data_IF_530905907649
#
_entry.id   IF_530905907649
#
_cell.length_a   1.000
_cell.length_b   1.000
_cell.length_c   1.000
_cell.angle_alpha   90.00
_cell.angle_beta   90.00
_cell.angle_gamma   90.00
#
_symmetry.space_group_name_H-M   'P 1'
#
loop_
_entity.id
_entity.type
_entity.pdbx_description
1 polymer ?
#
# COMPACT_ATOMS: atom_id res chain seq x y z
N UNK A 1 -1.83 0.04 48.63
CA UNK A 1 -1.95 -0.89 49.76
C UNK A 1 -2.89 -1.63 50.06
N UNK A 2 -2.86 -3.06 49.93
CA UNK A 2 -3.86 -3.57 50.37
C UNK A 2 -5.48 -3.42 49.64
N UNK A 3 -6.56 -4.88 49.60
CA UNK A 3 -6.31 -6.22 50.03
C UNK A 3 -7.68 -6.66 49.87
N UNK A 4 -7.97 -7.47 49.44
CA UNK A 4 -9.07 -8.81 49.07
C UNK A 4 -9.82 -9.01 50.32
N UNK A 5 -11.09 -8.43 50.26
CA UNK A 5 -12.03 -9.79 51.10
C UNK A 5 -13.25 -9.67 50.46
N UNK A 6 -14.12 -10.96 50.28
CA UNK A 6 -14.71 -11.29 49.88
C UNK A 6 -16.58 -11.22 50.80
N UNK A 7 -17.44 -11.46 50.03
CA UNK A 7 -18.42 -11.62 51.19
C UNK A 7 -19.91 -11.02 50.41
N UNK A 8 -20.63 -12.48 50.16
CA UNK A 8 -22.34 -12.41 50.52
C UNK A 8 -23.52 -12.44 49.01
N UNK A 9 -24.00 -13.24 48.68
CA UNK A 9 -24.63 -13.05 48.10
C UNK A 9 -26.25 -12.76 49.21
N UNK A 10 -27.14 -11.88 49.07
CA UNK A 10 -28.55 -11.88 49.41
C UNK A 10 -29.79 -11.95 48.72
N UNK A 11 -30.08 -12.96 47.92
CA UNK A 11 -31.37 -12.45 47.66
C UNK A 11 -32.53 -12.15 48.08
N UNK A 12 -32.52 -10.46 47.93
CA UNK A 12 -33.57 -10.01 48.55
C UNK A 12 -35.06 -10.54 47.86
N UNK A 13 -36.08 -10.85 48.00
CA UNK A 13 -37.37 -11.13 47.18
C UNK A 13 -38.11 -10.12 46.54
N UNK A 14 -38.44 -10.24 45.24
CA UNK A 14 -39.45 -8.98 44.37
C UNK A 14 -40.57 -9.15 45.53
N UNK A 15 -41.12 -8.39 46.39
CA UNK A 15 -42.01 -7.47 46.62
C UNK A 15 -42.49 -6.48 46.11
N UNK A 16 -43.38 -5.96 45.21
CA UNK A 16 -43.89 -5.13 44.24
C UNK A 16 -44.79 -4.83 45.68
N UNK A 17 -45.14 -3.84 46.38
CA UNK A 17 -45.64 -3.28 47.00
C UNK A 17 -45.09 -1.75 46.84
N UNK A 18 -46.53 -0.87 46.00
CA UNK A 18 -46.06 0.03 45.59
C UNK A 18 -45.48 1.33 46.39
N UNK A 19 -44.26 1.97 45.86
CA UNK A 19 -44.20 3.10 46.54
C UNK A 19 -43.95 3.89 45.51
N UNK A 20 -44.99 4.70 44.83
CA UNK A 20 -44.57 5.82 44.37
C UNK A 20 -44.78 7.05 45.70
N UNK A 21 -43.69 7.21 46.06
CA UNK A 21 -43.47 8.37 46.95
C UNK A 21 -43.08 9.34 45.91
N UNK A 22 -43.46 10.52 45.61
CA UNK A 22 -43.05 11.75 44.54
C UNK A 22 -42.76 12.34 45.81
N UNK A 23 -40.92 12.23 46.35
CA UNK A 23 -40.63 12.74 46.91
C UNK A 23 -40.43 14.21 45.46
N UNK A 24 -41.72 15.61 46.42
CA UNK A 24 -41.35 16.51 45.97
C UNK A 24 -39.64 17.36 45.74
N UNK A 25 -38.96 16.94 45.47
CA UNK A 25 -37.23 17.49 44.97
C UNK A 25 -37.68 18.07 44.04
N UNK A 26 -37.66 19.29 43.75
CA UNK A 26 -36.89 20.25 42.92
C UNK A 26 -36.13 19.91 42.20
N UNK A 27 -35.86 18.66 40.90
CA UNK A 27 -34.47 18.75 40.27
C UNK A 27 -33.99 19.87 40.00
N UNK A 28 -33.47 20.47 41.16
CA UNK A 28 -32.25 21.76 41.20
C UNK A 28 -31.27 21.08 40.68
N UNK A 29 -30.61 20.73 39.30
CA UNK A 29 -29.38 20.47 38.47
C UNK A 29 -28.27 21.60 39.43
N UNK A 30 -27.27 20.54 40.08
CA UNK A 30 -26.25 21.32 40.82
C UNK A 30 -25.58 22.07 39.73
N UNK A 31 -26.39 23.41 39.63
CA UNK A 31 -25.56 24.55 39.26
C UNK A 31 -24.21 24.77 38.59
N UNK A 32 -23.60 24.64 40.28
CA UNK A 32 -22.12 24.89 40.47
C UNK A 32 -21.15 23.09 39.51
N UNK A 33 -21.75 22.43 39.42
CA UNK A 33 -20.94 21.38 38.64
C UNK A 33 -21.17 21.32 37.18
N UNK A 34 -22.25 22.00 36.41
CA UNK A 34 -22.61 21.75 35.20
C UNK A 34 -21.57 22.68 34.35
N UNK A 35 -20.65 23.92 34.67
CA UNK A 35 -19.96 24.64 33.80
C UNK A 35 -18.30 23.51 33.58
N UNK A 36 -18.18 22.84 35.02
CA UNK A 36 -17.23 21.94 34.86
C UNK A 36 -17.13 20.48 34.13
N UNK A 37 -18.23 19.83 33.99
CA UNK A 37 -19.06 18.83 33.19
C UNK A 37 -18.97 19.66 31.34
N UNK A 38 -19.72 20.66 31.00
CA UNK A 38 -19.78 20.76 30.09
C UNK A 38 -18.02 20.76 29.15
N UNK A 39 -17.45 21.75 30.70
CA UNK A 39 -15.55 21.96 30.13
C UNK A 39 -15.16 20.68 29.86
N UNK A 40 -15.51 19.61 30.88
CA UNK A 40 -14.64 18.35 30.36
C UNK A 40 -15.06 17.44 29.59
N UNK A 41 -16.68 17.33 28.99
CA UNK A 41 -17.29 17.36 27.89
C UNK A 41 -16.72 17.59 26.19
N UNK A 42 -16.51 19.49 26.50
CA UNK A 42 -15.78 19.80 25.40
C UNK A 42 -14.09 19.50 25.10
N UNK A 43 -13.48 19.54 26.73
CA UNK A 43 -12.09 18.74 26.33
C UNK A 43 -12.17 17.41 26.01
N UNK A 44 -12.84 16.44 26.48
CA UNK A 44 -12.92 15.33 25.73
C UNK A 44 -13.16 15.40 24.09
N UNK A 45 -14.28 15.61 23.61
CA UNK A 45 -14.66 15.89 22.52
C UNK A 45 -13.39 16.41 21.51
N UNK A 46 -12.83 17.91 22.34
CA UNK A 46 -11.19 18.18 21.65
C UNK A 46 -10.27 17.16 21.31
N UNK A 47 -10.16 16.40 22.43
CA UNK A 47 -9.11 15.18 22.67
C UNK A 47 -9.48 14.14 21.81
N UNK A 48 -11.08 13.98 21.42
CA UNK A 48 -11.11 12.58 20.85
C UNK A 48 -11.41 13.12 19.11
N UNK A 49 -11.54 14.04 18.48
CA UNK A 49 -11.39 14.90 17.50
C UNK A 49 -9.84 14.91 16.91
N UNK A 50 -8.92 15.36 17.90
CA UNK A 50 -7.28 15.39 17.53
C UNK A 50 -6.90 14.58 17.70
N UNK A 51 -7.56 13.27 18.51
CA UNK A 51 -6.79 11.86 18.45
C UNK A 51 -7.47 11.09 17.04
N UNK A 52 -9.36 11.31 16.75
CA UNK A 52 -8.91 10.25 15.47
C UNK A 52 -8.59 11.45 14.32
N UNK A 53 -8.48 12.63 13.72
CA UNK A 53 -7.92 13.29 13.02
C UNK A 53 -6.21 12.64 12.67
N UNK A 54 -5.63 12.44 14.01
CA UNK A 54 -4.67 11.69 13.96
C UNK A 54 -4.14 10.21 13.41
N UNK A 55 -5.32 9.39 13.80
CA UNK A 55 -5.71 8.24 13.63
C UNK A 55 -5.74 8.10 12.50
N UNK A 56 -6.46 8.72 11.76
CA UNK A 56 -7.16 9.15 10.15
C UNK A 56 -6.28 9.34 9.27
N UNK A 57 -5.12 10.48 9.71
CA UNK A 57 -3.70 10.58 8.39
C UNK A 57 -2.93 9.33 8.96
N UNK A 58 -2.57 8.61 9.76
CA UNK A 58 -1.93 7.82 10.54
C UNK A 58 -2.32 6.78 8.83
N UNK A 59 -3.93 6.21 9.06
CA UNK A 59 -4.33 5.44 8.74
C UNK A 59 -3.80 5.46 6.83
N UNK A 60 -4.24 7.03 6.61
CA UNK A 60 -4.08 7.55 5.39
C UNK A 60 -2.59 7.71 4.09
N UNK A 61 -1.37 7.64 5.33
CA UNK A 61 0.16 7.52 5.45
C UNK A 61 -0.03 6.31 5.22
N UNK A 62 -0.36 5.16 6.10
CA UNK A 62 -0.30 3.86 5.65
C UNK A 62 -0.50 2.69 4.39
N UNK A 63 -1.82 3.64 4.02
CA UNK A 63 -2.42 3.40 3.08
C UNK A 63 -1.70 3.56 1.85
N UNK A 64 -1.08 5.03 1.76
CA UNK A 64 -0.26 5.62 0.37
C UNK A 64 0.78 4.65 0.48
N UNK A 65 1.75 4.36 2.19
CA UNK A 65 3.07 3.61 1.71
C UNK A 65 2.79 2.24 1.44
N UNK A 66 1.58 1.83 1.96
CA UNK A 66 1.57 0.70 1.23
C UNK A 66 1.03 0.38 -0.79
N UNK A 67 0.48 1.10 -0.82
CA UNK A 67 0.10 1.05 -2.28
C UNK A 67 1.34 1.37 -3.09
N UNK A 68 2.41 2.26 -2.94
CA UNK A 68 3.88 2.48 -3.15
C UNK A 68 4.78 1.10 -2.93
N UNK A 69 4.30 0.92 -1.90
CA UNK A 69 5.18 -0.79 -2.26
C UNK A 69 4.54 -1.66 -2.64
N UNK A 70 3.34 -2.13 -2.98
CA UNK A 70 2.82 -2.94 -3.67
C UNK A 70 3.53 -2.87 -4.99
N UNK A 71 3.02 -1.75 -5.45
CA UNK A 71 3.51 -1.28 -7.12
C UNK A 71 4.99 -1.31 -7.34
N UNK A 72 5.82 -0.72 -6.27
CA UNK A 72 7.58 -1.18 -6.69
C UNK A 72 7.54 -2.69 -6.23
N UNK A 73 6.83 -3.80 -5.76
CA UNK A 73 6.89 -4.96 -5.64
C UNK A 73 6.79 -5.63 -6.68
N UNK A 74 5.08 -5.35 -7.70
CA UNK A 74 5.04 -5.99 -8.58
C UNK A 74 6.29 -5.56 -10.09
N UNK A 75 6.73 -4.23 -9.98
CA UNK A 75 7.74 -3.80 -11.05
C UNK A 75 9.33 -4.67 -10.26
N UNK A 76 9.47 -5.16 -9.16
CA UNK A 76 10.36 -5.62 -9.17
C UNK A 76 10.68 -7.15 -9.62
N UNK A 77 9.48 -7.85 -9.21
CA UNK A 77 9.49 -8.91 -9.62
C UNK A 77 8.83 -9.49 -10.95
N UNK A 78 7.95 -8.69 -11.47
CA UNK A 78 8.02 -8.88 -13.17
C UNK A 78 9.09 -8.23 -13.89
N UNK A 79 10.28 -6.84 -13.36
CA UNK A 79 11.11 -7.29 -14.26
C UNK A 79 12.09 -7.85 -13.99
N UNK A 80 12.20 -8.71 -12.86
CA UNK A 80 13.27 -9.58 -12.75
C UNK A 80 12.77 -11.06 -13.43
N UNK A 81 11.52 -11.49 -13.79
CA UNK A 81 10.86 -12.64 -14.18
C UNK A 81 11.54 -12.19 -15.91
N UNK A 82 11.04 -11.17 -16.53
CA UNK A 82 11.38 -10.34 -17.80
C UNK A 82 13.25 -10.41 -18.31
N UNK A 83 14.12 -10.15 -17.13
CA UNK A 83 15.33 -10.19 -17.32
C UNK A 83 15.45 -11.64 -17.42
N UNK A 84 15.20 -12.19 -16.41
CA UNK A 84 15.72 -13.80 -16.67
C UNK A 84 14.96 -14.46 -17.85
N UNK A 85 13.99 -14.30 -18.65
CA UNK A 85 13.56 -14.62 -19.16
C UNK A 85 14.06 -14.32 -21.12
N UNK A 86 14.64 -12.53 -21.24
CA UNK A 86 15.07 -12.51 -22.11
C UNK A 86 17.00 -13.15 -21.59
N UNK A 87 16.91 -13.30 -20.53
CA UNK A 87 18.70 -13.83 -20.59
C UNK A 87 19.03 -15.56 -21.01
N UNK A 88 17.77 -15.99 -20.92
CA UNK A 88 17.92 -17.55 -21.80
C UNK A 88 17.42 -17.29 -23.40
N UNK A 89 16.96 -16.34 -24.05
CA UNK A 89 16.88 -15.83 -25.21
C UNK A 89 18.69 -14.91 -25.97
N UNK A 90 18.77 -14.22 -24.76
CA UNK A 90 20.94 -14.04 -25.07
C UNK A 90 21.65 -15.09 -25.54
N UNK A 91 20.90 -16.05 -24.32
CA UNK A 91 22.39 -17.55 -23.85
C UNK A 91 21.99 -18.55 -25.44
N UNK A 92 20.58 -18.51 -25.86
CA UNK A 92 20.70 -19.22 -27.34
C UNK A 92 21.15 -18.65 -28.08
N UNK A 93 21.46 -17.11 -27.92
CA UNK A 93 21.41 -16.53 -28.91
C UNK A 93 23.13 -16.56 -29.17
N UNK A 94 24.24 -16.22 -28.03
CA UNK A 94 25.26 -16.45 -28.27
C UNK A 94 25.85 -17.67 -28.42
N UNK A 95 25.11 -18.41 -27.78
CA UNK A 95 25.64 -20.19 -27.67
C UNK A 95 25.10 -20.99 -28.99
N UNK A 96 24.63 -20.84 -30.55
CA UNK A 96 24.22 -21.09 -31.60
C UNK A 96 22.66 -22.07 -30.99
N UNK A 97 21.94 -21.78 -30.02
CA UNK A 97 21.25 -22.60 -29.01
C UNK A 97 19.57 -22.39 -29.76
N UNK A 98 18.69 -23.10 -29.17
CA UNK A 98 17.29 -22.78 -29.44
C UNK A 98 16.71 -20.77 -29.37
N UNK A 99 17.02 -20.20 -30.76
CA UNK A 99 16.64 -18.73 -30.59
C UNK A 99 15.33 -18.72 -31.23
N UNK A 100 14.41 -19.25 -32.09
CA UNK A 100 13.48 -19.81 -32.55
C UNK A 100 12.36 -19.89 -31.06
N UNK A 101 12.78 -21.12 -30.10
CA UNK A 101 11.93 -21.47 -29.38
C UNK A 101 12.50 -20.49 -27.99
N UNK A 102 12.67 -19.39 -28.42
CA UNK A 102 13.04 -18.47 -26.47
C UNK A 102 13.11 -17.19 -27.10
N UNK A 103 12.78 -16.45 -28.50
CA UNK A 103 12.05 -15.25 -28.83
C UNK A 103 10.73 -15.15 -28.18
N UNK A 104 9.79 -15.79 -28.58
CA UNK A 104 8.78 -15.73 -28.14
C UNK A 104 8.41 -15.32 -26.61
N UNK A 105 8.77 -16.34 -25.86
CA UNK A 105 8.75 -16.47 -24.40
C UNK A 105 9.44 -14.48 -23.91
N UNK A 106 10.43 -14.13 -24.42
CA UNK A 106 10.74 -13.75 -24.48
C UNK A 106 9.96 -11.84 -24.48
N UNK A 107 9.61 -12.25 -25.61
CA UNK A 107 8.58 -10.94 -26.31
C UNK A 107 7.30 -10.83 -25.40
N UNK A 108 7.23 -11.85 -25.10
CA UNK A 108 5.78 -12.01 -23.49
C UNK A 108 6.41 -11.38 -22.60
N UNK A 109 7.34 -12.33 -22.30
CA UNK A 109 7.62 -11.74 -20.90
C UNK A 109 7.83 -10.12 -20.83
N UNK A 110 8.43 -9.56 -21.62
CA UNK A 110 8.80 -7.97 -21.82
C UNK A 110 7.31 -7.60 -21.73
N UNK A 111 6.58 -8.02 -22.62
CA UNK A 111 5.22 -6.83 -22.57
C UNK A 111 4.31 -7.10 -21.32
N UNK A 112 4.57 -8.48 -20.97
CA UNK A 112 3.83 -8.73 -19.72
C UNK A 112 4.07 -7.63 -18.21
N UNK A 113 5.70 -7.85 -18.56
CA UNK A 113 6.42 -6.91 -17.45
C UNK A 113 5.85 -5.60 -17.76
N UNK A 114 5.93 -5.10 -18.71
CA UNK A 114 5.63 -3.98 -19.51
C UNK A 114 4.17 -3.28 -18.61
N UNK A 115 3.01 -4.70 -18.77
CA UNK A 115 1.69 -4.32 -18.66
C UNK A 115 1.66 -3.96 -17.08
N UNK A 116 1.97 -5.14 -16.09
CA UNK A 116 2.41 -5.34 -14.93
C UNK A 116 2.34 -3.82 -14.12
N UNK A 117 3.73 -3.33 -14.56
CA UNK A 117 4.27 -1.82 -14.38
C UNK A 117 3.27 -0.64 -14.90
N UNK A 118 2.59 -0.56 -15.82
CA UNK A 118 1.73 0.38 -16.19
C UNK A 118 0.62 0.14 -15.28
N UNK A 119 0.17 -0.66 -14.88
CA UNK A 119 -0.93 -1.35 -14.05
C UNK A 119 -1.25 -1.20 -13.14
N UNK A 120 0.42 -1.07 -12.53
CA UNK A 120 1.03 -0.46 -10.98
C UNK A 120 0.71 0.88 -10.61
N UNK A 121 0.49 1.83 -11.93
CA UNK A 121 0.78 3.09 -11.78
C UNK A 121 -1.10 3.66 -10.94
N UNK A 122 -0.86 4.62 -10.17
CA UNK A 122 -1.84 4.72 -9.19
C UNK A 122 -1.75 6.43 -8.73
N UNK A 123 -2.26 7.44 -8.38
CA UNK A 123 -2.48 8.50 -7.87
C UNK A 123 -1.62 8.48 -6.39
N UNK A 124 -1.46 7.56 -5.94
CA UNK A 124 -0.29 7.93 -4.80
C UNK A 124 1.05 7.67 -5.12
N UNK A 125 1.56 7.35 -5.96
CA UNK A 125 2.71 7.51 -6.82
C UNK A 125 2.83 8.91 -7.06
N UNK A 126 4.66 9.21 -6.49
CA UNK A 126 5.20 9.98 -6.67
C UNK A 126 5.28 10.19 -8.76
N UNK A 127 5.37 11.72 -9.25
CA UNK A 127 4.98 11.92 -10.40
C UNK A 127 6.88 11.24 -11.20
N UNK A 128 7.86 11.03 -10.22
CA UNK A 128 8.99 10.37 -10.48
C UNK A 128 8.83 8.92 -10.70
N UNK A 129 8.28 8.97 -9.96
CA UNK A 129 8.04 6.99 -10.19
C UNK A 129 6.76 6.49 -11.16
N UNK A 130 6.24 7.41 -11.40
CA UNK A 130 4.76 7.37 -12.60
C UNK A 130 5.81 7.63 -13.87
N UNK A 131 7.01 8.23 -13.49
CA UNK A 131 7.49 8.89 -15.16
C UNK A 131 8.32 7.39 -15.06
N UNK A 132 9.41 7.01 -14.24
CA UNK A 132 10.05 6.00 -14.42
C UNK A 132 9.72 4.40 -14.50
N UNK A 133 8.54 4.36 -14.60
CA UNK A 133 7.38 3.05 -14.30
C UNK A 133 7.57 3.17 -15.84
N UNK A 134 6.68 4.29 -16.74
CA UNK A 134 6.20 4.90 -18.06
C UNK A 134 7.42 4.41 -19.11
N UNK A 135 8.40 5.00 -18.38
CA UNK A 135 9.75 4.63 -19.09
C UNK A 135 10.80 3.29 -19.41
N UNK A 136 10.08 2.53 -18.46
CA UNK A 136 10.85 1.38 -17.82
C UNK A 136 9.59 0.65 -18.67
N UNK A 137 8.26 0.71 -18.84
CA UNK A 137 7.74 0.20 -19.82
C UNK A 137 7.81 0.15 -21.31
N UNK A 138 8.39 1.43 -21.22
CA UNK A 138 8.37 1.78 -23.50
C UNK A 138 9.61 1.19 -23.38
N UNK A 139 10.47 0.87 -22.64
CA UNK A 139 11.97 0.10 -22.77
C UNK A 139 11.74 -1.14 -22.98
N UNK A 140 10.85 -1.51 -22.06
CA UNK A 140 10.58 -3.30 -22.30
C UNK A 140 10.28 -3.56 -23.45
N UNK A 141 9.40 -2.94 -24.03
CA UNK A 141 8.44 -2.90 -25.24
C UNK A 141 9.58 -2.45 -26.21
N UNK A 142 10.03 -2.19 -26.07
CA UNK A 142 11.06 -1.47 -27.24
C UNK A 142 12.46 -2.67 -27.54
N UNK A 143 12.62 -3.12 -26.43
CA UNK A 143 13.43 -4.47 -26.49
C UNK A 143 12.64 -5.88 -27.13
N UNK A 144 11.58 -5.86 -26.56
CA UNK A 144 10.35 -6.76 -27.37
C UNK A 144 10.03 -6.09 -28.85
N UNK A 145 9.85 -5.43 -29.35
CA UNK A 145 10.15 -5.47 -30.66
C UNK A 145 11.67 -5.10 -31.67
N UNK A 146 12.80 -5.30 -30.98
CA UNK A 146 13.65 -5.48 -31.12
C UNK A 146 14.26 -7.19 -31.66
N UNK A 147 13.30 -7.93 -30.70
CA UNK A 147 13.39 -9.58 -30.81
C UNK A 147 12.48 -10.09 -31.82
N UNK A 148 11.38 -9.58 -31.87
CA UNK A 148 9.99 -9.32 -32.91
C UNK A 148 10.40 -8.98 -34.89
N UNK A 149 11.13 -8.54 -34.32
CA UNK A 149 11.59 -7.38 -35.94
C UNK A 149 12.97 -8.11 -36.24
N UNK A 150 13.54 -8.67 -35.51
CA UNK A 150 15.09 -9.50 -35.67
C UNK A 150 16.00 -8.20 -36.15
N UNK A 151 15.90 -7.21 -35.27
CA UNK A 151 16.78 -6.18 -35.42
C UNK A 151 18.12 -6.59 -35.04
N UNK A 152 19.30 -5.67 -36.02
CA UNK A 152 20.49 -5.49 -35.96
C UNK A 152 20.99 -5.62 -34.10
N UNK A 153 22.12 -6.68 -33.61
CA UNK A 153 22.92 -6.80 -32.60
C UNK A 153 23.16 -5.54 -31.43
N UNK A 154 23.85 -4.19 -32.52
CA UNK A 154 23.67 -2.99 -32.38
C UNK A 154 22.62 -2.36 -31.90
N UNK A 155 21.31 -2.54 -32.49
CA UNK A 155 19.66 -1.89 -31.97
C UNK A 155 19.53 -2.70 -30.79
N UNK A 156 19.87 -4.01 -30.74
CA UNK A 156 18.94 -5.10 -29.51
C UNK A 156 19.96 -4.29 -28.19
N UNK A 157 21.03 -4.19 -28.24
CA UNK A 157 22.14 -3.75 -27.46
C UNK A 157 21.61 -2.50 -27.10
N UNK A 158 21.77 -1.55 -27.88
CA UNK A 158 21.08 -0.31 -27.41
C UNK A 158 19.84 -0.26 -26.89
N UNK A 159 18.65 -0.72 -27.06
CA UNK A 159 17.10 -0.98 -26.32
C UNK A 159 17.51 -1.55 -24.85
N UNK A 160 18.15 -2.92 -25.21
CA UNK A 160 19.01 -3.61 -24.01
C UNK A 160 19.39 -2.83 -22.89
N UNK A 161 19.91 -1.49 -22.94
CA UNK A 161 21.08 -0.59 -22.09
C UNK A 161 19.75 0.31 -21.55
N UNK A 162 19.12 0.42 -22.59
CA UNK A 162 17.99 1.36 -22.20
C UNK A 162 16.95 0.87 -20.95
N UNK A 163 16.53 -0.17 -21.40
CA UNK A 163 16.08 -0.99 -20.51
C UNK A 163 16.67 -1.11 -19.00
N UNK A 164 17.84 -1.30 -19.27
CA UNK A 164 18.70 -1.24 -18.02
C UNK A 164 18.83 -0.55 -17.15
N UNK A 165 18.90 0.99 -17.98
CA UNK A 165 19.09 2.08 -17.12
C UNK A 165 17.62 2.30 -16.25
N UNK A 166 16.45 2.51 -17.66
CA UNK A 166 15.41 2.58 -16.83
C UNK A 166 15.00 1.92 -15.60
N UNK A 167 15.11 0.85 -16.02
CA UNK A 167 15.18 -0.67 -14.82
C UNK A 167 15.74 -0.34 -13.08
N UNK A 168 17.17 0.04 -13.54
CA UNK A 168 17.18 1.02 -12.48
C UNK A 168 17.08 2.16 -11.75
N UNK A 169 16.70 3.12 -12.36
CA UNK A 169 16.11 4.09 -11.82
C UNK A 169 14.92 3.49 -10.97
N UNK A 170 14.30 2.90 -11.58
CA UNK A 170 12.73 2.56 -10.95
C UNK A 170 13.25 1.84 -9.42
N UNK A 171 14.08 1.07 -9.75
CA UNK A 171 14.53 0.42 -8.46
C UNK A 171 15.29 0.94 -7.35
N UNK A 172 16.34 2.07 -7.84
CA UNK A 172 16.72 3.08 -7.21
C UNK A 172 15.34 4.11 -6.45
N UNK A 173 13.80 4.31 -7.14
CA UNK A 173 13.08 4.93 -6.56
C UNK A 173 12.73 4.52 -5.76
N UNK A 174 12.50 2.99 -5.94
CA UNK A 174 11.29 2.19 -4.67
C UNK A 174 12.48 1.91 -3.66
N UNK A 175 13.50 1.95 -3.22
CA UNK A 175 14.06 1.85 -1.68
C UNK A 175 13.76 3.17 -0.66
N UNK A 176 13.39 4.43 -1.56
CA UNK A 176 12.69 5.00 -0.31
C UNK A 176 11.52 4.44 0.29
N UNK A 177 10.77 3.40 -0.04
CA UNK A 177 9.57 2.92 0.41
C UNK A 177 9.84 1.22 0.95
#
# INVERSE_FOLDING_TARGET
MGALVAGGTAAVVMGVVGCTSIIGGTPEADTSAAPAYRSSVSASVSASEATSSIRETQRQQSMTTQAVRGACGRFASSSSDAVDTVNKYVEAFNSGGDIPGTAGPAIEALNHSADEVTGAINEKLSTELKDAFTTYAEAARGVANAISSKAPVAVYNSRKDELNRAREKGMQLCRAF
#
